data_IF_807866659725
#
_entry.id   IF_807866659725
#
_cell.length_a   1.000
_cell.length_b   1.000
_cell.length_c   1.000
_cell.angle_alpha   90.00
_cell.angle_beta   90.00
_cell.angle_gamma   90.00
#
_symmetry.space_group_name_H-M   'P 1'
#
loop_
_entity.id
_entity.type
_entity.pdbx_description
1 polymer ?
#
# COMPACT_ATOMS: atom_id res chain seq x y z
N UNK A 1 12.29 -8.08 12.72
CA UNK A 1 10.92 -8.30 12.05
C UNK A 1 9.81 -9.39 11.95
N UNK A 2 8.42 -9.14 11.78
CA UNK A 2 7.70 -10.27 12.38
C UNK A 2 6.92 -11.12 10.65
N UNK A 3 6.58 -12.16 11.08
CA UNK A 3 5.67 -12.72 9.99
C UNK A 3 5.21 -12.03 9.15
N UNK A 4 4.11 -11.67 9.78
CA UNK A 4 3.18 -10.48 9.25
C UNK A 4 3.61 -9.27 8.63
N UNK A 5 4.50 -8.70 8.85
CA UNK A 5 5.69 -7.21 8.37
C UNK A 5 5.89 -7.85 7.04
N UNK A 6 6.08 -9.35 6.59
CA UNK A 6 6.82 -10.08 5.55
C UNK A 6 5.81 -9.70 4.72
N UNK A 7 4.31 -10.23 4.94
CA UNK A 7 3.48 -10.49 3.75
C UNK A 7 2.83 -9.31 3.21
N UNK A 8 2.53 -7.96 4.48
CA UNK A 8 2.56 -6.72 3.88
C UNK A 8 3.47 -5.94 3.04
N UNK A 9 4.81 -6.28 2.99
CA UNK A 9 5.38 -5.56 2.33
C UNK A 9 5.57 -6.43 0.60
N UNK A 10 5.15 -7.79 1.23
CA UNK A 10 5.32 -8.72 -0.90
C UNK A 10 3.92 -7.80 -1.54
N UNK A 11 2.87 -7.22 -0.75
CA UNK A 11 1.36 -7.35 -1.16
C UNK A 11 1.36 -5.60 -1.86
N UNK A 12 2.65 -5.04 -0.55
CA UNK A 12 2.68 -3.61 -1.85
C UNK A 12 3.80 -3.65 -2.92
N UNK A 13 4.69 -4.51 -2.48
CA UNK A 13 5.27 -4.63 -4.21
C UNK A 13 4.72 -5.09 -5.58
N UNK A 14 3.73 -6.28 -4.86
CA UNK A 14 2.93 -6.65 -5.58
C UNK A 14 1.53 -5.58 -6.50
N UNK A 15 1.22 -4.86 -5.60
CA UNK A 15 0.07 -3.69 -5.92
C UNK A 15 1.15 -2.74 -6.48
N UNK A 16 2.30 -2.13 -6.30
CA UNK A 16 2.91 -1.21 -7.15
C UNK A 16 3.02 -2.17 -8.39
N UNK A 17 3.22 -3.34 -8.67
CA UNK A 17 3.84 -3.67 -10.28
C UNK A 17 2.28 -3.67 -10.68
N UNK A 18 1.22 -3.95 -10.12
CA UNK A 18 -0.39 -4.11 -10.46
C UNK A 18 -0.51 -2.51 -11.41
N UNK A 19 -0.15 -1.67 -10.73
CA UNK A 19 -0.39 -0.10 -11.06
C UNK A 19 0.45 0.59 -11.53
N UNK A 20 1.79 -0.71 -12.26
CA UNK A 20 3.02 0.02 -13.43
C UNK A 20 3.15 1.24 -12.63
N UNK A 21 3.29 1.37 -11.18
CA UNK A 21 4.58 2.81 -11.02
C UNK A 21 5.78 2.16 -10.51
N UNK A 22 6.37 3.45 -10.48
CA UNK A 22 7.83 3.25 -10.37
C UNK A 22 7.67 3.65 -8.40
N UNK A 23 9.34 3.09 -8.00
CA UNK A 23 9.34 3.53 -6.50
C UNK A 23 9.00 4.99 -6.16
N UNK A 24 9.59 5.77 -7.50
CA UNK A 24 9.86 7.31 -6.95
C UNK A 24 7.55 7.60 -6.85
N UNK A 25 7.08 7.45 -7.82
CA UNK A 25 6.05 7.58 -8.22
C UNK A 25 5.08 7.37 -7.12
N UNK A 26 5.31 5.87 -6.80
CA UNK A 26 5.04 5.33 -5.24
C UNK A 26 4.85 5.71 -3.73
N UNK A 27 6.18 6.18 -4.01
CA UNK A 27 6.92 6.71 -2.65
C UNK A 27 6.34 8.42 -2.68
N UNK A 28 6.21 9.23 -3.64
CA UNK A 28 5.60 10.42 -3.75
C UNK A 28 4.05 10.31 -3.77
N UNK A 29 3.73 9.60 -4.04
CA UNK A 29 1.96 9.63 -3.49
C UNK A 29 2.34 9.34 -2.15
N UNK A 30 2.49 8.07 -1.33
CA UNK A 30 2.58 8.21 -0.06
C UNK A 30 3.10 8.81 0.92
N UNK A 31 3.84 10.36 0.30
CA UNK A 31 4.14 11.19 0.83
C UNK A 31 5.42 10.78 1.78
N UNK A 32 6.36 9.87 1.67
CA UNK A 32 7.36 9.04 1.91
C UNK A 32 9.05 9.36 1.34
N UNK A 33 9.96 9.66 1.44
CA UNK A 33 10.75 9.51 0.63
C UNK A 33 11.15 8.14 0.06
N UNK A 34 11.71 8.31 -1.30
CA UNK A 34 12.22 6.86 -2.02
C UNK A 34 12.81 5.98 -1.72
N UNK A 35 13.80 5.99 -0.63
CA UNK A 35 14.58 5.75 0.11
C UNK A 35 13.92 5.14 0.70
N UNK A 36 12.84 5.71 1.82
CA UNK A 36 12.30 4.85 2.74
C UNK A 36 11.61 3.94 2.54
N UNK A 37 10.68 4.05 0.88
CA UNK A 37 10.18 3.26 0.28
C UNK A 37 11.13 2.10 -0.22
N UNK A 38 12.05 2.05 -0.65
CA UNK A 38 13.04 1.79 -1.07
C UNK A 38 13.51 0.58 0.64
N UNK A 39 13.54 1.06 1.88
CA UNK A 39 13.78 0.16 2.85
C UNK A 39 12.46 -0.61 3.40
N UNK A 40 11.34 -0.03 2.71
CA UNK A 40 10.17 -1.22 3.05
C UNK A 40 10.17 -2.22 2.38
N UNK A 41 10.50 -2.14 0.93
CA UNK A 41 10.53 -3.02 -0.21
C UNK A 41 11.86 -3.97 0.26
N UNK A 42 12.98 -3.54 0.77
CA UNK A 42 13.85 -4.22 1.55
C UNK A 42 13.66 -5.34 2.25
N UNK A 43 12.56 -4.63 3.11
CA UNK A 43 12.42 -5.17 4.96
C UNK A 43 12.99 -4.63 5.66
N UNK A 44 14.04 -3.75 5.86
CA UNK A 44 14.49 -3.07 6.38
C UNK A 44 13.69 -2.01 7.50
N UNK A 45 12.49 -1.49 6.97
CA UNK A 45 11.79 -0.87 7.67
C UNK A 45 10.20 -0.97 7.34
N UNK A 46 9.06 -1.37 8.51
CA UNK A 46 7.90 -1.86 8.44
C UNK A 46 7.03 -0.85 7.80
N UNK A 47 6.31 -1.31 7.55
CA UNK A 47 4.56 -0.27 6.90
C UNK A 47 4.09 0.24 8.26
N UNK A 48 3.94 1.69 8.34
CA UNK A 48 3.12 2.11 9.48
C UNK A 48 1.72 2.02 9.28
N UNK A 49 0.89 1.91 10.49
CA UNK A 49 -0.42 2.11 9.93
C UNK A 49 -0.93 3.28 9.18
N UNK A 50 -0.02 4.69 9.61
CA UNK A 50 -0.64 5.54 8.88
C UNK A 50 -0.56 5.46 7.44
N UNK A 51 0.76 4.88 6.60
CA UNK A 51 0.80 4.63 5.67
C UNK A 51 0.31 3.35 4.74
N UNK A 52 -0.32 2.59 5.85
CA UNK A 52 -0.72 1.12 5.22
C UNK A 52 -2.77 2.12 5.00
N UNK A 53 -3.26 3.05 5.48
CA UNK A 53 -4.20 3.90 5.22
C UNK A 53 -4.11 4.96 3.86
N UNK A 54 -2.93 5.56 4.13
CA UNK A 54 -2.65 5.88 2.96
C UNK A 54 -2.75 5.57 1.63
N UNK A 55 -1.91 4.23 1.62
CA UNK A 55 -2.38 3.27 0.63
C UNK A 55 -3.92 2.79 0.30
N UNK A 56 -4.56 2.29 0.86
CA UNK A 56 -5.86 2.09 1.25
C UNK A 56 -6.62 3.44 0.18
N UNK A 57 -6.60 4.70 1.09
CA UNK A 57 -7.43 5.30 0.90
C UNK A 57 -6.76 5.95 -1.16
N UNK A 58 -5.91 6.27 -1.46
CA UNK A 58 -5.22 6.88 -2.53
C UNK A 58 -5.03 5.47 -3.92
N UNK A 59 -5.31 3.89 -3.32
CA UNK A 59 -5.63 3.31 -4.71
C UNK A 59 -6.57 2.29 -4.33
N UNK A 60 -7.78 2.48 -3.80
CA UNK A 60 -9.01 1.76 -3.07
C UNK A 60 -8.12 0.30 -3.28
N UNK A 61 -7.12 -0.37 -2.30
CA UNK A 61 -6.89 -1.19 -1.90
C UNK A 61 -7.83 -1.59 -0.20
N UNK A 62 -8.46 -2.49 -0.63
CA UNK A 62 -9.02 -3.65 0.26
C UNK A 62 -7.72 -4.17 1.44
N UNK A 63 -7.98 -3.28 2.99
CA UNK A 63 -6.91 -3.71 3.79
C UNK A 63 -6.92 -4.95 4.12
N UNK A 64 -7.72 -5.84 4.17
CA UNK A 64 -7.57 -7.46 4.20
C UNK A 64 -6.50 -7.66 3.61
N UNK A 65 -6.41 -7.71 2.27
CA UNK A 65 -5.85 -8.00 1.31
C UNK A 65 -4.32 -7.26 1.53
N UNK A 66 -3.87 -6.17 2.05
CA UNK A 66 -3.13 -5.82 2.17
C UNK A 66 -1.95 -6.25 3.08
N UNK A 67 -2.92 -6.79 4.46
CA UNK A 67 -2.55 -7.28 5.86
C UNK A 67 -2.24 -8.62 5.62
N UNK A 68 -3.19 -9.36 4.68
CA UNK A 68 -3.38 -11.02 4.69
C UNK A 68 -2.71 -11.94 3.60
N UNK A 69 -2.96 -11.17 2.80
CA UNK A 69 -2.77 -11.33 1.08
C UNK A 69 -3.85 -12.39 0.36
N UNK A 70 -5.11 -12.21 1.42
CA UNK A 70 -6.41 -12.75 1.25
C UNK A 70 -7.46 -11.85 0.73
N UNK A 71 -8.62 -12.39 0.27
CA UNK A 71 -9.46 -11.61 -0.76
C UNK A 71 -9.11 -10.58 -1.87
N UNK A 72 -10.02 -9.68 -2.52
CA UNK A 72 -9.71 -8.94 -3.59
C UNK A 72 -8.52 -7.88 -3.26
N UNK A 73 -7.92 -7.53 -4.14
CA UNK A 73 -6.80 -6.50 -4.13
C UNK A 73 -7.74 -4.92 -4.06
N UNK A 74 -8.38 -4.99 -4.69
CA UNK A 74 -9.19 -3.71 -4.68
C UNK A 74 -10.68 -3.46 -3.60
N UNK A 75 -11.07 -2.69 -2.91
CA UNK A 75 -11.89 -2.89 -2.38
C UNK A 75 -12.81 -2.26 -3.61
N UNK A 76 -14.38 -3.04 -3.20
CA UNK A 76 -15.73 -3.21 -4.24
C UNK A 76 -16.45 -1.81 -3.77
N UNK A 77 -15.52 -0.84 -3.11
CA UNK A 77 -16.16 0.36 -3.36
C UNK A 77 -15.45 1.48 -4.14
N UNK A 78 -16.60 1.89 -5.23
CA UNK A 78 -16.59 2.59 -5.85
C UNK A 78 -17.18 3.66 -5.66
N UNK A 79 -16.54 4.45 -4.59
CA UNK A 79 -17.05 5.98 -4.18
C UNK A 79 -16.98 6.74 -5.55
N UNK A 80 -17.28 6.35 -6.47
CA UNK A 80 -18.18 7.41 -7.69
C UNK A 80 -19.12 8.43 -6.75
N UNK A 81 -18.40 9.76 -5.89
CA UNK A 81 -19.56 10.33 -5.50
C UNK A 81 -19.47 10.17 -4.01
N UNK A 82 -18.94 11.19 -3.16
CA UNK A 82 -18.62 11.94 -2.24
C UNK A 82 -17.81 13.05 -2.10
N UNK A 83 -18.50 13.96 -3.08
CA UNK A 83 -18.66 15.31 -2.51
C UNK A 83 -19.36 15.55 -1.05
N UNK A 84 -19.58 15.84 -0.11
CA UNK A 84 -19.49 15.95 1.35
C UNK A 84 -19.26 17.03 1.78
N UNK A 85 -19.75 18.18 1.62
CA UNK A 85 -19.46 19.66 2.22
C UNK A 85 -18.32 20.47 2.19
#
# INVERSE_FOLDING_TARGET
>A
MSEKDGIIRLNLIELRKILKLTQEEMSASLKISRSNYGNIETGKVGLTERVKSDICDIYNVNKEWLETGTGEIFSKESNCGKKIN
#
